data_IF_147054967876
#
_entry.id   IF_147054967876
#
_cell.length_a   1.000
_cell.length_b   1.000
_cell.length_c   1.000
_cell.angle_alpha   90.00
_cell.angle_beta   90.00
_cell.angle_gamma   90.00
#
_symmetry.space_group_name_H-M   'P 1'
#
loop_
_entity.id
_entity.type
_entity.pdbx_description
1 polymer ?
#
# COMPACT_ATOMS: atom_id res chain seq x y z
N UNK A 1 5.69 2.64 34.68
CA UNK A 1 5.75 4.07 33.74
C UNK A 1 6.10 2.86 32.35
N UNK A 2 4.56 2.69 32.03
CA UNK A 2 4.39 2.10 30.86
C UNK A 2 4.25 2.43 29.33
N UNK A 3 5.49 2.48 28.33
CA UNK A 3 5.49 3.54 27.30
C UNK A 3 4.37 2.82 26.64
N UNK A 4 3.47 4.06 26.67
CA UNK A 4 1.81 4.12 25.80
C UNK A 4 2.83 4.61 23.70
N UNK A 5 3.36 2.92 23.75
CA UNK A 5 3.49 3.28 22.07
C UNK A 5 2.96 3.60 21.49
N UNK A 6 2.96 4.95 20.28
CA UNK A 6 1.74 5.59 19.70
C UNK A 6 1.34 4.96 18.53
N UNK A 7 1.71 3.59 18.65
CA UNK A 7 1.07 2.88 17.13
C UNK A 7 -0.49 2.41 18.00
N UNK A 8 -1.10 2.40 19.17
CA UNK A 8 -2.38 2.16 19.29
C UNK A 8 -3.08 3.13 19.33
N UNK A 9 -2.95 4.39 18.76
CA UNK A 9 -3.67 5.44 17.99
C UNK A 9 -3.86 5.22 16.83
N UNK A 10 -3.08 4.49 15.85
CA UNK A 10 -3.84 4.15 14.36
C UNK A 10 -4.46 3.60 14.19
N UNK A 11 -5.13 3.95 12.54
CA UNK A 11 -6.16 2.44 12.02
C UNK A 11 -5.45 1.52 12.02
N UNK A 12 -5.69 0.44 12.29
CA UNK A 12 -5.39 -0.83 12.24
C UNK A 12 -6.17 -1.15 10.88
N UNK A 13 -5.48 -2.18 10.64
CA UNK A 13 -5.98 -2.79 9.40
C UNK A 13 -7.50 -3.93 9.53
N UNK A 14 -8.46 -3.39 8.99
CA UNK A 14 -9.81 -4.23 8.85
C UNK A 14 -9.57 -5.16 9.15
N UNK A 15 -10.73 -6.47 9.92
CA UNK A 15 -10.73 -7.72 10.12
C UNK A 15 -11.42 -8.31 8.90
N UNK A 16 -10.38 -8.55 7.75
CA UNK A 16 -11.04 -9.03 6.45
C UNK A 16 -9.33 -9.30 5.20
N UNK A 17 -9.40 -10.52 5.11
CA UNK A 17 -8.45 -10.05 3.79
C UNK A 17 -8.55 -9.74 2.78
N UNK A 18 -8.07 -8.25 2.50
CA UNK A 18 -7.53 -7.27 1.28
C UNK A 18 -7.23 -8.61 0.18
N UNK A 19 -7.80 -8.99 -0.59
CA UNK A 19 -7.90 -9.62 -1.99
C UNK A 19 -8.95 -10.69 -2.17
N UNK A 20 -10.13 -10.66 -1.76
CA UNK A 20 -11.44 -11.38 -1.82
C UNK A 20 -12.26 -10.64 -2.55
N UNK A 21 -12.66 -10.49 -3.73
CA UNK A 21 -13.94 -10.06 -4.48
C UNK A 21 -13.54 -9.09 -5.06
N UNK A 22 -13.14 -8.84 -6.26
CA UNK A 22 -13.82 -8.08 -7.16
C UNK A 22 -13.87 -7.03 -8.44
N UNK A 23 -13.27 -6.32 -7.35
CA UNK A 23 -12.62 -4.84 -7.31
C UNK A 23 -11.51 -3.65 -6.73
N UNK A 24 -10.07 -4.15 -7.12
CA UNK A 24 -9.48 -3.72 -6.20
C UNK A 24 -9.35 -2.38 -5.41
N UNK A 25 -9.57 -1.45 -6.87
CA UNK A 25 -9.75 0.04 -6.20
C UNK A 25 -10.48 0.26 -5.07
N UNK A 26 -12.35 -0.28 -5.50
CA UNK A 26 -13.16 0.21 -4.17
C UNK A 26 -13.13 -0.48 -3.17
N UNK A 27 -12.16 -1.33 -2.85
CA UNK A 27 -12.60 -2.58 -1.79
C UNK A 27 -11.36 -1.37 -0.57
N UNK A 28 -10.33 -0.65 -1.39
CA UNK A 28 -9.44 -0.23 -0.91
C UNK A 28 -9.75 1.58 -0.35
N UNK A 29 -10.44 2.02 -1.74
CA UNK A 29 -11.22 3.17 -1.03
C UNK A 29 -11.99 3.01 -0.64
N UNK A 30 -12.84 2.27 0.16
CA UNK A 30 -13.79 2.11 1.14
C UNK A 30 -12.96 1.67 2.62
N UNK A 31 -11.93 0.91 2.29
CA UNK A 31 -11.51 0.74 3.96
C UNK A 31 -10.63 2.49 4.19
N UNK A 32 -10.53 3.18 3.34
CA UNK A 32 -9.44 4.18 3.58
C UNK A 32 -10.62 5.15 3.96
N UNK A 33 -11.66 5.06 3.48
CA UNK A 33 -13.13 6.11 3.80
C UNK A 33 -12.33 7.29 2.55
N UNK A 34 -11.19 7.40 1.76
CA UNK A 34 -10.83 8.40 1.12
C UNK A 34 -12.08 9.22 0.19
N UNK A 35 -12.06 10.27 -0.42
CA UNK A 35 -12.72 10.70 -1.70
C UNK A 35 -11.58 9.95 -3.00
N UNK A 36 -12.58 9.88 -3.77
CA UNK A 36 -12.52 8.75 -5.28
C UNK A 36 -11.25 9.59 -5.75
N UNK A 37 -10.84 11.45 -5.83
CA UNK A 37 -9.88 12.50 -6.16
C UNK A 37 -8.81 12.00 -5.32
N UNK A 38 -8.62 12.06 -3.77
CA UNK A 38 -7.51 11.58 -3.09
C UNK A 38 -6.95 9.95 -3.53
N UNK A 39 -7.87 9.24 -3.54
CA UNK A 39 -7.29 8.09 -4.14
C UNK A 39 -6.62 7.54 -5.53
N UNK A 40 -7.44 8.67 -6.24
CA UNK A 40 -6.99 8.50 -7.55
C UNK A 40 -5.29 9.28 -7.83
N UNK A 41 -5.01 10.20 -6.94
CA UNK A 41 -3.68 10.97 -7.06
C UNK A 41 -3.02 9.93 -6.51
N UNK A 42 -3.20 9.25 -5.14
CA UNK A 42 -2.43 7.73 -4.93
C UNK A 42 -2.10 6.80 -5.72
N UNK A 43 -2.98 6.49 -6.35
CA UNK A 43 -2.86 5.39 -7.33
C UNK A 43 -2.01 6.18 -8.48
N UNK A 44 -1.88 7.06 -8.70
CA UNK A 44 -0.89 7.60 -10.07
C UNK A 44 0.33 7.96 -9.53
N UNK A 45 0.71 8.23 -8.57
CA UNK A 45 2.40 7.96 -7.77
C UNK A 45 2.32 6.91 -7.28
N UNK A 46 1.69 6.46 -7.03
CA UNK A 46 1.81 5.14 -6.36
C UNK A 46 2.34 4.04 -7.85
N UNK A 47 1.68 3.84 -8.93
CA UNK A 47 2.03 3.40 -10.48
C UNK A 47 3.48 3.82 -10.82
N UNK A 48 3.74 4.99 -10.81
CA UNK A 48 4.81 5.93 -10.87
C UNK A 48 6.21 5.23 -10.14
N UNK A 49 5.73 4.89 -8.98
CA UNK A 49 6.84 4.67 -8.06
C UNK A 49 7.19 3.03 -8.16
N UNK A 50 6.11 2.34 -8.56
CA UNK A 50 6.28 0.86 -8.92
C UNK A 50 7.32 0.80 -10.04
N UNK A 51 6.95 1.46 -11.23
CA UNK A 51 7.65 1.38 -12.60
C UNK A 51 8.98 2.05 -12.21
N UNK A 52 9.17 2.85 -11.89
CA UNK A 52 10.45 3.00 -11.61
C UNK A 52 11.23 2.63 -10.81
N UNK A 53 10.92 2.35 -9.90
CA UNK A 53 11.34 1.65 -8.89
C UNK A 53 11.83 0.12 -8.40
N UNK A 54 10.56 -0.62 -8.61
CA UNK A 54 10.21 -1.89 -8.61
C UNK A 54 10.29 -2.41 -9.85
N UNK A 55 10.77 -4.00 -9.28
CA UNK A 55 11.27 -4.90 -10.85
C UNK A 55 9.72 -5.57 -10.73
N UNK A 56 8.88 -4.76 -11.48
CA UNK A 56 7.66 -5.53 -12.24
C UNK A 56 7.33 -6.92 -12.34
N UNK A 57 9.00 -7.84 -12.79
CA UNK A 57 8.99 -9.18 -13.06
C UNK A 57 9.55 -10.29 -11.85
N UNK A 58 9.17 -9.84 -10.59
CA UNK A 58 8.81 -10.15 -9.10
C UNK A 58 8.16 -10.18 -8.34
N UNK A 59 7.72 -11.32 -7.47
CA UNK A 59 6.92 -11.06 -6.37
C UNK A 59 7.57 -10.49 -5.36
N UNK A 60 6.47 -9.33 -4.72
CA UNK A 60 7.28 -8.65 -3.48
C UNK A 60 7.42 -9.12 -2.61
N UNK A 61 7.61 -10.55 -2.23
CA UNK A 61 8.95 -10.99 -1.80
C UNK A 61 9.88 -11.93 -1.54
N UNK A 62 10.36 -10.98 -3.31
CA UNK A 62 11.57 -11.69 -3.78
C UNK A 62 12.58 -10.42 -4.00
N UNK A 63 10.94 -8.99 -3.70
CA UNK A 63 11.94 -7.61 -4.36
C UNK A 63 12.44 -7.46 -3.40
N UNK A 64 13.40 -6.59 -3.04
CA UNK A 64 14.80 -6.15 -2.34
C UNK A 64 13.95 -5.07 -1.31
N UNK A 65 13.99 -5.74 -0.04
CA UNK A 65 13.66 -5.02 1.32
C UNK A 65 13.72 -3.53 1.24
N UNK A 66 15.12 -3.08 0.66
CA UNK A 66 15.35 -2.01 0.45
C UNK A 66 14.83 -0.93 -0.73
N UNK A 67 14.60 -1.41 -1.35
CA UNK A 67 13.47 -0.81 -2.32
C UNK A 67 11.86 -0.50 -1.96
N UNK A 68 11.34 -1.10 -1.58
CA UNK A 68 9.90 -1.65 -0.81
C UNK A 68 10.11 -0.46 0.11
N UNK A 69 11.20 -0.10 1.16
CA UNK A 69 11.47 0.85 2.45
C UNK A 69 11.63 2.59 1.53
N UNK A 70 11.94 2.14 0.26
CA UNK A 70 12.49 3.57 -0.36
C UNK A 70 11.34 4.36 -0.85
N UNK A 71 10.49 3.21 -1.73
CA UNK A 71 8.89 3.59 -1.88
C UNK A 71 7.87 3.79 -1.16
N UNK A 72 7.74 3.37 0.50
CA UNK A 72 7.19 3.55 1.43
C UNK A 72 7.57 4.83 1.94
N UNK A 73 9.18 5.50 2.20
CA UNK A 73 9.57 6.85 2.57
C UNK A 73 8.61 7.66 1.41
N UNK A 74 8.90 7.28 0.04
CA UNK A 74 8.62 8.40 -0.78
C UNK A 74 6.75 8.43 -0.99
N UNK A 75 5.91 7.41 -0.72
CA UNK A 75 4.96 7.61 -0.58
C UNK A 75 4.20 8.41 0.60
N UNK A 76 5.08 7.97 1.81
CA UNK A 76 4.30 9.02 2.88
C UNK A 76 4.83 10.49 2.86
N UNK A 77 6.20 10.66 2.27
CA UNK A 77 6.52 12.23 1.80
C UNK A 77 5.70 12.54 0.79
N UNK A 78 4.92 11.99 0.33
CA UNK A 78 3.84 12.71 -0.66
C UNK A 78 2.52 12.75 -0.18
N UNK A 79 2.13 11.96 0.46
CA UNK A 79 0.56 11.13 1.36
C UNK A 79 0.88 10.98 3.10
N UNK A 80 0.94 11.61 4.06
CA UNK A 80 1.47 12.07 5.13
C UNK A 80 0.29 10.98 5.55
N UNK A 81 -0.69 11.51 5.39
CA UNK A 81 -2.29 10.50 6.08
C UNK A 81 -1.97 9.07 5.92
N UNK A 82 -0.75 8.76 5.50
CA UNK A 82 -0.79 7.46 5.80
C UNK A 82 0.13 6.75 6.67
N UNK A 83 0.81 7.53 7.39
CA UNK A 83 1.58 7.61 8.54
C UNK A 83 0.52 7.53 9.77
N UNK A 84 -0.92 7.69 9.63
CA UNK A 84 -2.24 6.96 10.33
C UNK A 84 -2.49 6.19 10.33
N UNK A 85 -2.06 5.00 9.51
CA UNK A 85 -2.64 3.72 9.53
C UNK A 85 -1.44 2.85 10.01
N UNK A 86 -2.16 1.80 10.99
CA UNK A 86 -1.04 0.72 11.57
C UNK A 86 -0.27 0.16 10.41
N UNK A 87 1.35 0.08 10.94
CA UNK A 87 2.12 -0.68 9.75
C UNK A 87 2.78 -0.20 8.04
N UNK A 88 1.96 0.90 8.11
CA UNK A 88 1.74 1.42 6.37
C UNK A 88 0.78 0.18 6.01
N UNK A 89 -0.10 -0.79 6.12
CA UNK A 89 -1.02 -1.35 5.67
C UNK A 89 -1.24 -1.04 4.40
N UNK A 90 -2.04 0.44 4.19
CA UNK A 90 -2.55 0.19 3.17
C UNK A 90 -1.24 0.21 2.27
N UNK A 91 -0.19 0.91 2.04
CA UNK A 91 0.92 1.24 1.06
C UNK A 91 1.43 -0.14 0.79
N UNK A 92 1.18 -1.46 1.83
CA UNK A 92 1.88 -2.71 1.44
C UNK A 92 1.05 -3.76 0.87
N UNK A 93 -0.54 -3.90 1.44
CA UNK A 93 -1.60 -3.88 0.32
C UNK A 93 -1.62 -3.64 -0.98
N UNK A 94 -1.69 -2.30 -0.79
CA UNK A 94 -1.55 -1.65 -2.66
C UNK A 94 -0.54 -2.34 -3.75
N UNK A 95 1.38 -2.40 -2.68
CA UNK A 95 2.48 -2.85 -3.36
C UNK A 95 1.98 -4.68 -3.48
N UNK A 96 1.22 -5.39 -2.38
CA UNK A 96 1.49 -6.91 -2.57
C UNK A 96 0.12 -7.32 -3.68
N UNK A 97 -0.97 -6.26 -3.73
CA UNK A 97 -1.89 -6.65 -4.77
C UNK A 97 -1.08 -6.49 -6.68
N UNK A 98 -0.48 -5.12 -6.37
CA UNK A 98 -0.29 -4.97 -7.75
C UNK A 98 1.09 -6.05 -8.24
N UNK A 99 2.14 -6.18 -7.37
CA UNK A 99 2.55 -7.08 -7.95
C UNK A 99 1.77 -8.52 -8.28
N UNK A 100 1.22 -9.06 -7.34
CA UNK A 100 0.14 -10.22 -7.58
C UNK A 100 -0.41 -10.14 -8.93
N UNK A 101 -1.33 -9.11 -9.29
CA UNK A 101 -1.76 -8.92 -10.51
C UNK A 101 -0.69 -8.57 -11.67
N UNK A 102 0.50 -8.06 -11.74
CA UNK A 102 1.33 -8.34 -12.68
C UNK A 102 2.20 -9.37 -13.20
N UNK A 103 2.56 -10.33 -12.12
CA UNK A 103 3.51 -11.35 -12.34
C UNK A 103 1.92 -12.42 -12.57
N UNK A 104 0.71 -12.24 -12.09
CA UNK A 104 -0.65 -13.36 -12.66
C UNK A 104 -0.47 -13.28 -14.73
N UNK A 105 -0.13 -11.75 -15.13
CA UNK A 105 -0.31 -11.79 -16.20
C UNK A 105 0.74 -12.22 -17.32
N UNK A 106 2.13 -12.32 -16.43
CA UNK A 106 3.24 -12.91 -17.34
C UNK A 106 3.31 -14.13 -17.76
N UNK A 107 1.77 -14.55 -18.01
CA UNK A 107 2.07 -16.31 -18.22
C UNK A 107 1.50 -16.20 -19.80
#
# INVERSE_FOLDING_TARGET
LSVSSSEDLKIPKSTGESGCLGHWGYTLCKALDWNLKAFAKILSLYHYFIEKHLDMTKYALVQSSMLLKVMCGKMLNSFPDLENYSDLWPVNDMIMTHLKYMSGRMK
#
